data_IF_599989463425
#
_entry.id   IF_599989463425
#
_cell.length_a   1.000
_cell.length_b   1.000
_cell.length_c   1.000
_cell.angle_alpha   90.00
_cell.angle_beta   90.00
_cell.angle_gamma   90.00
#
_symmetry.space_group_name_H-M   'P 1'
#
loop_
_entity.id
_entity.type
_entity.pdbx_description
1 polymer ?
#
# COMPACT_ATOMS: atom_id res chain seq x y z
N UNK A 1 -28.98 -25.38 -4.86
CA UNK A 1 -28.11 -25.70 -3.70
C UNK A 1 -28.43 -24.89 -2.67
N UNK A 2 -28.04 -23.57 -3.12
CA UNK A 2 -28.65 -22.11 -1.76
C UNK A 2 -29.52 -22.40 -0.77
N UNK A 3 -30.74 -22.94 -1.55
CA UNK A 3 -32.03 -23.02 -1.21
C UNK A 3 -32.32 -23.67 0.45
N UNK A 4 -31.59 -24.98 -0.01
CA UNK A 4 -31.18 -25.98 0.49
C UNK A 4 -30.85 -26.03 2.21
N UNK A 5 -29.63 -24.72 1.77
CA UNK A 5 -28.58 -25.23 2.57
C UNK A 5 -29.31 -23.68 4.16
N UNK A 6 -30.08 -22.89 3.65
CA UNK A 6 -31.19 -22.24 4.57
C UNK A 6 -32.15 -22.71 4.60
N UNK A 7 -32.77 -23.87 4.25
CA UNK A 7 -34.01 -24.42 4.59
C UNK A 7 -33.21 -25.52 5.79
N UNK A 8 -32.03 -26.15 6.16
CA UNK A 8 -31.36 -27.07 7.16
C UNK A 8 -30.96 -25.73 8.01
N UNK A 9 -30.57 -24.89 7.94
CA UNK A 9 -30.08 -23.76 9.21
C UNK A 9 -31.47 -23.50 10.05
N UNK A 10 -32.40 -22.94 9.45
CA UNK A 10 -33.76 -22.57 9.90
C UNK A 10 -34.11 -24.49 10.44
N UNK A 11 -34.24 -25.14 10.48
CA UNK A 11 -34.50 -26.65 10.75
C UNK A 11 -33.87 -26.98 12.11
N UNK A 12 -32.41 -26.38 11.76
CA UNK A 12 -31.37 -26.38 13.04
C UNK A 12 -31.46 -25.53 13.78
N UNK A 13 -32.00 -24.48 13.94
CA UNK A 13 -32.52 -23.34 14.48
C UNK A 13 -33.54 -24.18 15.27
N UNK A 14 -34.61 -24.57 15.13
CA UNK A 14 -35.65 -25.17 15.54
C UNK A 14 -35.48 -26.68 16.10
N UNK A 15 -34.23 -26.72 16.19
CA UNK A 15 -34.02 -28.16 17.12
C UNK A 15 -33.18 -27.88 18.53
N UNK A 16 -32.62 -26.49 18.30
CA UNK A 16 -32.16 -25.93 18.99
C UNK A 16 -33.10 -25.07 20.27
N UNK A 17 -33.93 -24.65 19.43
CA UNK A 17 -35.13 -23.77 20.24
C UNK A 17 -35.84 -24.81 21.22
N UNK A 18 -35.53 -26.01 21.11
CA UNK A 18 -36.73 -26.76 22.51
C UNK A 18 -35.78 -27.01 23.44
N UNK A 19 -34.44 -26.20 23.20
CA UNK A 19 -33.57 -26.70 24.78
C UNK A 19 -32.89 -25.18 25.37
N UNK A 20 -32.83 -24.29 25.08
CA UNK A 20 -32.13 -22.89 25.28
C UNK A 20 -33.15 -21.60 25.27
N UNK A 21 -34.34 -21.70 25.41
CA UNK A 21 -35.67 -20.41 24.74
C UNK A 21 -35.11 -19.31 25.26
N UNK A 22 -34.49 -19.08 26.12
CA UNK A 22 -34.63 -17.28 26.14
C UNK A 22 -32.77 -16.25 25.36
N UNK A 23 -31.83 -16.92 25.47
CA UNK A 23 -31.05 -16.78 25.07
C UNK A 23 -31.21 -16.30 23.79
N UNK A 24 -32.07 -17.10 22.96
CA UNK A 24 -31.78 -17.30 21.57
C UNK A 24 -32.83 -16.61 20.68
N UNK A 25 -33.65 -16.05 21.22
CA UNK A 25 -34.74 -14.84 20.72
C UNK A 25 -33.92 -13.15 21.08
N UNK A 26 -32.89 -13.13 22.19
CA UNK A 26 -32.68 -11.99 22.70
C UNK A 26 -31.81 -11.85 21.83
N UNK A 27 -30.39 -12.44 21.35
CA UNK A 27 -29.38 -12.56 21.10
C UNK A 27 -28.83 -13.23 20.02
N UNK A 28 -29.26 -14.55 19.82
CA UNK A 28 -28.78 -15.26 18.92
C UNK A 28 -29.28 -15.06 17.78
N UNK A 29 -30.50 -15.07 18.17
CA UNK A 29 -32.00 -14.90 16.85
C UNK A 29 -31.31 -13.52 15.78
N UNK A 30 -31.26 -12.84 16.39
CA UNK A 30 -31.91 -11.33 15.67
C UNK A 30 -30.03 -10.96 15.03
N UNK A 31 -28.54 -12.12 15.66
CA UNK A 31 -27.21 -11.98 15.72
C UNK A 31 -27.16 -12.78 13.98
N UNK A 32 -27.82 -13.86 13.88
CA UNK A 32 -28.15 -15.38 13.04
C UNK A 32 -29.34 -14.87 12.01
N UNK A 33 -30.34 -13.79 12.03
CA UNK A 33 -30.81 -13.30 11.20
C UNK A 33 -30.57 -12.16 10.81
N UNK A 34 -29.37 -11.08 11.14
CA UNK A 34 -28.75 -10.05 10.78
C UNK A 34 -27.63 -11.07 9.60
N UNK A 35 -26.89 -11.96 10.24
CA UNK A 35 -25.62 -12.42 9.12
C UNK A 35 -26.57 -13.13 8.08
N UNK A 36 -27.87 -13.49 8.21
CA UNK A 36 -28.63 -14.41 7.61
C UNK A 36 -28.98 -13.69 5.80
N UNK A 37 -29.64 -12.41 6.50
CA UNK A 37 -30.11 -11.00 5.92
C UNK A 37 -28.99 -10.63 5.18
N UNK A 38 -28.07 -10.67 5.75
CA UNK A 38 -26.81 -9.47 4.90
C UNK A 38 -26.20 -10.68 3.90
N UNK A 39 -26.17 -11.45 4.51
CA UNK A 39 -25.68 -12.77 3.26
C UNK A 39 -26.52 -12.27 2.05
N UNK A 40 -27.74 -12.61 2.22
CA UNK A 40 -28.94 -12.57 1.30
C UNK A 40 -28.76 -11.27 0.64
N UNK A 41 -29.01 -10.11 0.94
CA UNK A 41 -28.84 -8.68 0.54
C UNK A 41 -27.71 -8.49 -0.27
N UNK A 42 -26.40 -8.71 0.24
CA UNK A 42 -25.02 -9.10 -0.49
C UNK A 42 -25.47 -9.91 -1.27
N UNK A 43 -25.46 -10.72 -1.67
CA UNK A 43 -25.96 -11.56 -2.63
C UNK A 43 -25.86 -10.94 -4.24
N UNK A 44 -25.49 -11.27 -5.21
CA UNK A 44 -25.28 -11.10 -6.49
C UNK A 44 -26.55 -10.41 -7.08
N UNK A 45 -27.62 -11.15 -6.28
CA UNK A 45 -29.67 -10.97 -6.99
C UNK A 45 -29.60 -9.72 -6.17
N UNK A 46 -29.51 -9.97 -4.84
CA UNK A 46 -30.39 -8.33 -4.14
C UNK A 46 -29.85 -7.53 -3.63
N UNK A 47 -28.27 -7.19 -4.28
CA UNK A 47 -27.40 -6.23 -4.06
C UNK A 47 -27.63 -4.85 -5.16
N UNK A 48 -27.91 -5.13 -6.02
CA UNK A 48 -29.11 -3.81 -7.05
C UNK A 48 -29.27 -3.26 -6.23
N UNK A 49 -30.61 -4.06 -5.75
CA UNK A 49 -32.06 -3.37 -4.98
C UNK A 49 -31.25 -2.75 -3.42
N UNK A 50 -30.47 -3.42 -2.69
CA UNK A 50 -29.91 -2.75 -2.03
C UNK A 50 -28.81 -1.69 -1.99
N UNK A 51 -28.18 -1.59 -3.07
CA UNK A 51 -27.15 -0.35 -3.57
C UNK A 51 -28.06 0.90 -4.03
N UNK A 52 -29.44 0.44 -4.55
CA UNK A 52 -29.94 1.82 -5.14
C UNK A 52 -31.07 2.25 -3.74
N UNK A 53 -31.61 1.50 -3.22
CA UNK A 53 -32.11 1.75 -1.66
C UNK A 53 -30.72 2.84 -0.88
N UNK A 54 -29.74 2.49 -0.40
CA UNK A 54 -28.74 3.25 -0.08
C UNK A 54 -28.75 4.31 -0.71
N UNK A 55 -28.19 4.24 -1.52
CA UNK A 55 -27.81 5.65 -2.47
C UNK A 55 -29.22 6.54 -2.53
N UNK A 56 -30.58 6.53 -2.94
CA UNK A 56 -31.22 6.99 -2.94
C UNK A 56 -31.86 7.47 -1.51
N UNK A 57 -32.16 6.52 -0.27
CA UNK A 57 -33.00 6.51 0.93
C UNK A 57 -31.63 7.29 1.93
N UNK A 58 -30.60 6.60 1.94
CA UNK A 58 -29.76 6.71 2.61
C UNK A 58 -29.00 8.06 3.09
N UNK A 59 -28.71 7.94 1.53
CA UNK A 59 -27.56 9.34 0.60
C UNK A 59 -28.06 10.06 0.44
N UNK A 60 -29.72 9.98 0.00
CA UNK A 60 -29.93 11.42 -0.93
C UNK A 60 -29.49 11.36 -2.58
N UNK A 61 -28.53 10.41 -3.05
CA UNK A 61 -28.05 10.63 -3.98
C UNK A 61 -29.11 10.25 -4.99
N UNK A 62 -29.13 10.69 -5.96
CA UNK A 62 -30.67 10.77 -6.67
C UNK A 62 -29.99 10.85 -8.04
N UNK A 63 -30.27 10.06 -9.35
CA UNK A 63 -30.36 10.72 -10.16
C UNK A 63 -28.63 10.17 -10.87
N UNK A 64 -27.95 9.13 -9.90
CA UNK A 64 -26.73 9.18 -10.48
C UNK A 64 -27.07 7.38 -11.05
N UNK A 65 -26.12 6.65 -11.55
CA UNK A 65 -25.92 5.45 -12.31
C UNK A 65 -24.60 4.60 -11.46
N UNK A 66 -25.33 3.21 -11.42
CA UNK A 66 -24.10 2.62 -10.79
C UNK A 66 -23.16 1.63 -11.58
N UNK A 67 -22.05 2.59 -11.99
CA UNK A 67 -20.98 1.47 -13.31
C UNK A 67 -20.56 0.28 -12.80
N UNK A 68 -19.87 0.00 -11.08
CA UNK A 68 -19.63 -0.25 -11.18
C UNK A 68 -19.57 -0.81 -9.26
N UNK A 69 -19.69 -1.92 -8.61
CA UNK A 69 -19.74 -2.15 -7.33
C UNK A 69 -19.33 -3.10 -6.43
N UNK A 70 -18.80 -3.19 -5.72
CA UNK A 70 -18.08 -4.59 -4.86
C UNK A 70 -18.48 -4.47 -3.04
N UNK A 71 -18.03 -5.37 -2.41
CA UNK A 71 -18.03 -5.71 -1.23
C UNK A 71 -17.12 -6.15 -0.98
N UNK A 72 -16.50 -5.08 0.49
CA UNK A 72 -15.11 -5.60 1.07
C UNK A 72 -15.29 -5.23 2.66
N UNK A 73 -14.23 -5.72 3.17
CA UNK A 73 -14.04 -5.79 4.66
C UNK A 73 -13.36 -4.80 5.38
N UNK A 74 -13.76 -3.65 5.87
CA UNK A 74 -12.86 -2.32 6.12
C UNK A 74 -12.24 -2.63 7.33
N UNK A 75 -13.57 -3.35 8.26
CA UNK A 75 -12.73 -3.66 10.01
C UNK A 75 -12.23 -5.47 10.36
N UNK A 76 -11.81 -5.53 9.01
CA UNK A 76 -10.46 -7.19 9.16
C UNK A 76 -11.27 -8.18 10.02
N UNK A 77 -12.86 -8.22 10.84
CA UNK A 77 -13.43 -9.30 10.88
C UNK A 77 -13.83 -10.41 10.01
N UNK A 78 -13.58 -10.51 9.21
CA UNK A 78 -13.50 -11.60 7.91
C UNK A 78 -15.00 -11.89 6.79
N UNK A 79 -15.85 -11.02 7.65
CA UNK A 79 -17.14 -10.56 6.95
C UNK A 79 -17.15 -9.50 5.87
N UNK A 80 -16.75 -10.14 4.84
CA UNK A 80 -17.66 -8.87 3.77
C UNK A 80 -18.68 -8.01 3.80
N UNK A 81 -18.64 -7.07 4.37
CA UNK A 81 -19.90 -6.52 4.60
C UNK A 81 -19.97 -4.92 3.93
N UNK A 82 -18.88 -4.07 3.49
CA UNK A 82 -18.96 -2.73 3.38
C UNK A 82 -19.13 -2.43 1.84
N UNK A 83 -19.25 -1.36 0.92
CA UNK A 83 -19.93 -0.87 0.07
C UNK A 83 -18.83 -0.23 -0.74
N UNK A 84 -18.20 -0.79 -1.56
CA UNK A 84 -17.24 0.12 -2.87
C UNK A 84 -17.98 0.69 -3.92
N UNK A 85 -18.56 1.50 -4.38
CA UNK A 85 -19.02 1.75 -5.47
C UNK A 85 -18.52 2.90 -5.79
N UNK A 86 -18.78 2.29 -7.67
CA UNK A 86 -18.72 3.56 -9.23
C UNK A 86 -19.70 4.11 -9.35
N UNK A 87 -20.11 5.26 -9.25
CA UNK A 87 -21.67 6.16 -9.62
C UNK A 87 -21.24 7.03 -10.77
N UNK A 88 -21.96 7.34 -12.11
CA UNK A 88 -22.05 8.17 -13.23
C UNK A 88 -23.30 9.23 -12.97
N UNK A 89 -23.29 9.92 -13.30
CA UNK A 89 -24.47 10.61 -13.51
C UNK A 89 -25.16 10.34 -15.05
N UNK A 90 -26.87 9.87 -14.72
CA UNK A 90 -27.46 8.76 -15.34
C UNK A 90 -27.58 10.08 -16.67
N UNK A 91 -27.79 11.27 -16.66
CA UNK A 91 -28.07 12.38 -17.76
C UNK A 91 -26.35 12.28 -18.95
N UNK A 92 -25.85 11.29 -18.73
CA UNK A 92 -24.57 11.63 -19.62
C UNK A 92 -24.65 9.96 -20.10
N UNK A 93 -25.70 9.50 -19.87
CA UNK A 93 -25.77 7.83 -20.29
C UNK A 93 -25.97 7.38 -21.88
N UNK A 94 -26.06 8.48 -22.78
CA UNK A 94 -26.34 8.75 -24.16
C UNK A 94 -27.19 7.56 -25.05
N UNK A 95 -27.84 6.60 -23.91
CA UNK A 95 -28.58 5.25 -24.49
C UNK A 95 -27.13 4.48 -23.73
N UNK A 96 -26.21 3.91 -23.33
CA UNK A 96 -25.15 3.02 -23.17
C UNK A 96 -25.36 2.42 -21.83
N UNK A 97 -25.34 1.58 -21.44
CA UNK A 97 -25.29 0.81 -20.57
C UNK A 97 -23.96 1.23 -19.36
N UNK A 98 -24.76 1.35 -17.56
CA UNK A 98 -23.89 2.09 -17.26
C UNK A 98 -22.51 1.65 -16.35
N UNK A 99 -22.39 0.32 -16.68
CA UNK A 99 -20.98 -0.39 -16.15
C UNK A 99 -20.08 -0.03 -17.62
N UNK A 100 -20.51 0.27 -18.58
CA UNK A 100 -19.43 0.74 -19.70
C UNK A 100 -18.74 1.84 -19.51
N UNK A 101 -19.29 2.64 -18.53
CA UNK A 101 -18.32 4.46 -17.79
C UNK A 101 -17.79 3.66 -16.87
N UNK A 102 -17.32 2.50 -15.85
CA UNK A 102 -16.76 1.93 -14.89
C UNK A 102 -15.40 2.70 -15.18
N UNK A 103 -14.52 2.42 -16.20
CA UNK A 103 -13.51 3.70 -16.14
C UNK A 103 -13.15 5.00 -16.65
N UNK A 104 -14.44 5.58 -16.99
CA UNK A 104 -14.78 7.21 -17.63
C UNK A 104 -14.17 8.09 -16.07
N UNK A 105 -13.39 8.80 -16.67
CA UNK A 105 -12.81 10.10 -15.80
C UNK A 105 -13.77 10.60 -14.80
N UNK A 106 -15.01 11.14 -15.62
CA UNK A 106 -16.19 11.04 -14.60
C UNK A 106 -16.56 10.90 -13.46
N UNK A 107 -16.13 9.59 -13.89
CA UNK A 107 -16.83 8.40 -12.79
C UNK A 107 -16.17 8.78 -10.69
N UNK A 108 -17.14 9.07 -10.25
CA UNK A 108 -17.23 9.25 -8.74
C UNK A 108 -17.05 8.39 -8.25
N UNK A 109 -16.36 7.41 -7.03
CA UNK A 109 -16.05 6.54 -5.86
C UNK A 109 -16.61 7.19 -5.13
N UNK A 110 -17.47 6.28 -4.17
CA UNK A 110 -18.19 5.86 -2.79
C UNK A 110 -18.12 4.71 -2.21
N UNK A 111 -17.62 4.72 -0.75
CA UNK A 111 -17.04 3.96 -0.13
C UNK A 111 -18.00 3.92 0.87
N UNK A 112 -18.42 2.93 1.41
CA UNK A 112 -19.64 3.16 2.55
C UNK A 112 -19.45 2.02 3.50
N UNK A 113 -19.76 2.09 4.39
CA UNK A 113 -19.75 1.12 6.11
C UNK A 113 -21.09 0.85 6.07
N UNK A 114 -20.60 -0.28 6.65
CA UNK A 114 -22.16 -0.89 7.65
C UNK A 114 -21.85 -0.62 9.00
N UNK A 115 -23.07 -0.48 9.23
CA UNK A 115 -23.19 0.00 10.34
C UNK A 115 -24.36 -0.49 11.80
N UNK A 116 -25.29 0.08 12.11
CA UNK A 116 -26.58 -0.26 13.04
C UNK A 116 -27.51 -1.01 11.90
N UNK A 117 -28.08 -2.28 12.12
CA UNK A 117 -28.99 -2.57 11.49
C UNK A 117 -30.46 -1.86 11.92
N UNK A 118 -31.32 -2.11 11.30
CA UNK A 118 -32.53 -1.53 11.76
C UNK A 118 -33.58 -2.34 10.96
N UNK A 119 -33.81 -3.20 12.49
CA UNK A 119 -34.64 -4.71 11.69
C UNK A 119 -33.92 -5.59 10.98
N UNK A 120 -34.11 -5.72 9.91
CA UNK A 120 -33.30 -6.63 8.99
C UNK A 120 -32.71 -6.34 8.01
N UNK A 121 -32.94 -4.99 7.68
CA UNK A 121 -32.09 -4.13 7.11
C UNK A 121 -30.57 -3.56 7.44
N UNK A 122 -29.83 -3.96 6.56
CA UNK A 122 -28.46 -3.22 7.08
C UNK A 122 -28.34 -1.44 6.97
N UNK A 123 -27.57 -0.96 7.48
CA UNK A 123 -27.57 0.76 7.18
C UNK A 123 -26.36 0.85 6.81
N UNK A 124 -25.81 2.19 5.85
CA UNK A 124 -24.61 2.75 5.29
C UNK A 124 -24.07 3.91 5.64
N UNK A 125 -22.84 4.22 6.00
CA UNK A 125 -22.35 5.35 6.44
C UNK A 125 -21.40 5.69 5.30
N UNK A 126 -21.81 7.14 4.32
CA UNK A 126 -20.50 7.39 3.31
C UNK A 126 -19.41 7.77 4.11
N UNK A 127 -18.38 7.20 4.03
CA UNK A 127 -17.46 7.62 5.00
C UNK A 127 -16.03 8.31 3.72
N UNK A 128 -16.19 8.21 2.18
CA UNK A 128 -15.45 8.70 1.09
C UNK A 128 -16.34 8.67 0.12
N UNK A 129 -16.27 9.96 -0.27
CA UNK A 129 -16.06 10.59 -2.41
C UNK A 129 -14.58 11.04 -2.55
N UNK A 130 -14.45 10.34 -3.58
CA UNK A 130 -13.74 10.81 -3.94
C UNK A 130 -13.44 10.63 -6.13
N UNK A 131 -13.24 11.51 -6.97
CA UNK A 131 -13.21 11.20 -8.38
C UNK A 131 -11.97 11.97 -8.91
N UNK A 132 -10.99 10.46 -9.05
CA UNK A 132 -9.50 11.33 -9.79
C UNK A 132 -8.62 11.27 -10.81
N UNK A 133 -10.15 11.84 -12.13
CA UNK A 133 -10.03 11.98 -13.08
C UNK A 133 -9.26 10.57 -14.11
N UNK A 134 -8.97 9.86 -13.44
CA UNK A 134 -8.32 8.61 -14.30
C UNK A 134 -8.96 7.47 -13.67
N UNK A 135 -9.13 6.45 -14.80
CA UNK A 135 -9.88 4.93 -14.32
C UNK A 135 -9.06 4.27 -13.16
N UNK A 136 -10.32 3.74 -11.92
CA UNK A 136 -9.34 3.53 -10.65
C UNK A 136 -10.23 2.01 -10.43
N UNK A 137 -9.78 1.43 -9.97
CA UNK A 137 -9.15 -0.31 -9.33
C UNK A 137 -9.75 -0.30 -7.94
N UNK A 138 -10.92 -1.01 -7.13
CA UNK A 138 -10.67 -1.09 -5.42
C UNK A 138 -10.02 -2.19 -5.40
N UNK A 139 -9.42 -2.37 -4.20
CA UNK A 139 -8.41 -3.48 -3.54
C UNK A 139 -8.86 -3.40 -1.80
N UNK A 140 -9.00 -3.93 -0.89
CA UNK A 140 -9.16 -4.44 0.39
C UNK A 140 -7.90 -4.88 1.10
N UNK A 141 -7.24 -4.58 1.95
CA UNK A 141 -6.27 -5.39 2.71
C UNK A 141 -5.96 -4.92 4.54
N UNK A 142 -7.43 -5.88 4.80
CA UNK A 142 -7.40 -5.96 6.20
C UNK A 142 -8.29 -4.49 6.03
N UNK A 143 -8.00 -3.53 7.20
CA UNK A 143 -8.42 -1.99 7.45
C UNK A 143 -7.86 -1.21 6.62
N UNK A 144 -7.24 -1.49 5.17
CA UNK A 144 -7.01 -0.84 4.19
C UNK A 144 -7.62 -0.53 2.83
N UNK A 145 -7.96 0.45 2.65
CA UNK A 145 -8.52 0.62 0.98
C UNK A 145 -7.59 0.99 0.22
N UNK A 146 -7.19 0.34 -0.90
CA UNK A 146 -6.12 0.51 -2.18
C UNK A 146 -6.83 0.80 -3.32
N UNK A 147 -6.51 2.28 -3.66
CA UNK A 147 -7.61 2.25 -5.47
C UNK A 147 -5.97 2.45 -6.11
N UNK A 148 -6.55 1.70 -6.89
CA UNK A 148 -5.15 2.09 -8.09
C UNK A 148 -6.02 2.65 -9.33
N UNK A 149 -5.09 3.51 -9.82
CA UNK A 149 -5.46 4.09 -11.48
C UNK A 149 -4.29 3.20 -12.10
N UNK A 150 -5.61 2.67 -13.35
CA UNK A 150 -5.32 1.93 -14.51
C UNK A 150 -4.84 3.20 -15.43
N UNK A 151 -3.54 3.60 -14.86
CA UNK A 151 -2.82 4.33 -16.09
C UNK A 151 -1.82 3.07 -16.48
N UNK A 152 -1.48 2.71 -18.06
CA UNK A 152 -0.94 2.19 -18.61
C UNK A 152 0.55 2.66 -18.74
N UNK A 153 1.01 3.65 -18.47
CA UNK A 153 3.00 4.29 -17.81
C UNK A 153 3.19 4.29 -16.91
N UNK A 154 1.82 3.98 -15.84
CA UNK A 154 2.27 4.45 -14.23
C UNK A 154 1.24 4.04 -13.87
N UNK A 155 1.00 2.99 -13.29
CA UNK A 155 0.11 2.90 -11.99
C UNK A 155 0.34 3.36 -10.71
N UNK A 156 -0.73 4.09 -10.35
CA UNK A 156 -0.54 5.10 -8.99
C UNK A 156 -1.55 4.27 -8.04
N UNK A 157 -1.43 4.42 -6.69
CA UNK A 157 -2.17 4.15 -5.41
C UNK A 157 -2.49 5.12 -4.97
N UNK A 158 -4.06 5.09 -4.42
CA UNK A 158 -4.43 5.68 -3.15
C UNK A 158 -4.88 5.29 -2.51
N UNK A 159 -4.52 5.23 -1.23
CA UNK A 159 -4.28 4.53 -0.01
C UNK A 159 -5.33 5.20 1.40
N UNK A 160 -6.50 4.22 1.71
CA UNK A 160 -6.97 4.89 2.82
C UNK A 160 -6.63 3.62 4.14
N UNK A 161 -6.78 4.11 5.38
CA UNK A 161 -7.29 3.35 6.43
C UNK A 161 -8.36 3.65 6.50
N UNK A 162 -9.46 2.33 7.09
CA UNK A 162 -10.70 2.47 7.88
C UNK A 162 -10.01 2.81 9.61
N UNK A 163 -10.74 3.55 10.30
CA UNK A 163 -9.93 3.45 11.54
C UNK A 163 -11.36 4.47 12.24
N UNK A 164 -11.72 3.91 13.63
CA UNK A 164 -12.52 5.30 14.38
C UNK A 164 -13.69 5.24 13.45
N UNK A 165 -14.46 4.68 12.55
CA UNK A 165 -15.33 5.16 11.80
C UNK A 165 -15.24 6.18 10.75
N UNK A 166 -13.92 6.37 10.49
CA UNK A 166 -14.14 7.34 9.25
C UNK A 166 -12.75 6.55 8.44
N UNK A 167 -12.68 7.00 6.73
CA UNK A 167 -11.58 6.53 6.08
C UNK A 167 -10.78 7.73 6.06
N UNK A 168 -9.64 7.86 6.12
CA UNK A 168 -8.44 8.20 6.80
C UNK A 168 -7.06 8.20 5.27
N UNK A 169 -6.98 9.26 4.66
CA UNK A 169 -6.22 9.40 3.22
C UNK A 169 -4.95 9.25 3.89
N UNK A 170 -3.98 7.75 3.62
CA UNK A 170 -2.66 7.82 3.72
C UNK A 170 -1.43 8.62 2.69
N UNK A 171 -1.86 8.21 1.57
CA UNK A 171 -1.09 9.00 0.63
C UNK A 171 -1.34 8.75 -1.04
N UNK A 172 -0.32 8.67 -2.07
CA UNK A 172 -0.18 7.83 -2.84
C UNK A 172 1.11 8.06 -3.53
N UNK A 173 1.04 6.47 -4.05
CA UNK A 173 2.23 5.96 -4.98
C UNK A 173 1.89 6.08 -6.33
N UNK A 174 3.37 6.30 -7.13
CA UNK A 174 2.78 6.29 -8.38
C UNK A 174 4.24 5.21 -8.56
N UNK A 175 4.26 4.04 -9.65
CA UNK A 175 4.91 3.19 -9.77
C UNK A 175 5.83 3.20 -10.97
N UNK A 176 7.30 2.89 -11.13
CA UNK A 176 7.97 3.59 -12.11
C UNK A 176 7.99 2.66 -13.48
N UNK A 177 6.86 1.18 -12.98
CA UNK A 177 6.66 0.36 -13.94
C UNK A 177 6.00 -0.24 -14.39
N UNK A 178 5.13 -1.26 -15.18
CA UNK A 178 3.72 -1.29 -14.95
C UNK A 178 3.57 -3.24 -14.02
N UNK A 179 4.50 -3.37 -13.24
CA UNK A 179 4.39 -4.80 -12.37
C UNK A 179 3.25 -4.20 -11.52
N UNK A 180 2.13 -5.38 -10.87
CA UNK A 180 1.36 -5.44 -9.69
C UNK A 180 2.49 -4.78 -8.53
N UNK A 181 2.44 -4.38 -7.57
CA UNK A 181 2.85 -3.65 -6.02
C UNK A 181 2.29 -5.35 -5.23
N UNK A 182 3.59 -5.77 -5.15
CA UNK A 182 3.88 -6.58 -3.90
C UNK A 182 3.03 -5.90 -2.61
N UNK A 183 2.25 -5.95 -1.68
CA UNK A 183 1.65 -5.15 -0.59
C UNK A 183 1.77 -5.79 0.73
N UNK A 184 2.88 -5.48 1.59
CA UNK A 184 3.01 -6.19 2.94
C UNK A 184 1.74 -5.62 4.01
N UNK A 185 1.37 -7.03 4.44
CA UNK A 185 -0.10 -7.02 4.84
C UNK A 185 0.21 -7.32 6.53
N UNK A 186 -1.12 -6.22 7.63
CA UNK A 186 -0.35 -6.16 8.94
C UNK A 186 -1.01 -4.86 9.04
N UNK A 187 -0.97 -4.58 10.30
CA UNK A 187 -1.67 -2.90 10.89
C UNK A 187 -0.52 -2.23 11.18
N UNK A 188 0.64 -2.43 9.83
CA UNK A 188 1.36 -1.37 9.23
C UNK A 188 2.16 -2.03 7.94
N UNK A 189 1.65 -1.08 7.53
CA UNK A 189 2.37 -1.07 5.71
C UNK A 189 3.62 0.11 5.69
N UNK A 190 4.47 -0.20 4.92
CA UNK A 190 5.87 0.40 4.57
C UNK A 190 6.43 0.55 3.55
N UNK A 191 6.24 2.04 2.96
CA UNK A 191 6.49 2.24 1.58
C UNK A 191 7.36 2.74 0.84
N UNK A 192 8.03 2.68 -0.22
CA UNK A 192 8.93 3.77 -0.69
C UNK A 192 8.22 4.85 -1.38
N UNK A 193 8.18 5.87 -1.06
CA UNK A 193 7.56 7.03 -1.91
C UNK A 193 8.58 7.64 -2.33
N UNK A 194 8.01 8.69 -3.04
CA UNK A 194 9.23 9.58 -4.60
C UNK A 194 10.50 9.83 -3.54
N UNK A 195 10.45 10.23 -2.46
CA UNK A 195 10.84 11.04 -1.40
C UNK A 195 11.60 10.53 -0.67
N UNK A 196 11.18 9.62 -0.10
CA UNK A 196 11.46 8.76 1.16
C UNK A 196 10.66 7.48 1.77
N UNK A 197 11.16 6.89 2.81
CA UNK A 197 9.83 5.36 2.85
C UNK A 197 9.20 5.98 3.97
N UNK A 198 8.11 5.55 3.92
CA UNK A 198 7.44 5.93 4.93
C UNK A 198 6.61 4.83 5.25
N UNK A 199 6.15 4.76 6.97
CA UNK A 199 6.01 3.51 7.74
C UNK A 199 4.44 4.17 8.21
N UNK A 200 3.41 3.33 7.98
CA UNK A 200 1.66 3.60 8.38
C UNK A 200 1.30 3.10 8.87
N UNK A 201 1.10 3.07 10.27
CA UNK A 201 0.25 2.37 11.28
C UNK A 201 -1.32 2.79 11.58
N UNK A 202 -2.12 1.76 11.85
CA UNK A 202 -2.68 1.98 12.97
C UNK A 202 -2.84 1.36 14.48
N UNK A 203 -2.72 2.74 15.34
CA UNK A 203 -2.06 2.23 16.86
C UNK A 203 -2.90 2.08 17.26
N UNK A 204 -2.54 0.87 18.28
CA UNK A 204 -4.00 0.45 19.61
C UNK A 204 -4.80 1.11 20.13
N UNK A 205 -5.03 2.35 19.95
CA UNK A 205 -5.78 3.23 20.30
C UNK A 205 -6.70 3.68 18.88
N UNK A 206 -6.52 2.44 17.78
CA UNK A 206 -7.39 3.30 16.58
C UNK A 206 -6.84 4.44 16.04
N UNK A 207 -5.61 5.33 16.06
CA UNK A 207 -4.89 6.27 15.71
C UNK A 207 -4.33 5.98 14.40
N UNK A 208 -4.66 6.22 13.10
CA UNK A 208 -3.67 6.51 11.86
C UNK A 208 -2.54 6.87 12.10
N UNK A 209 -1.49 6.58 11.77
CA UNK A 209 -0.40 7.39 12.18
C UNK A 209 0.63 7.24 10.96
N UNK A 210 1.29 8.29 10.19
CA UNK A 210 2.31 8.26 9.47
C UNK A 210 3.67 8.38 9.88
N UNK A 211 5.11 8.02 9.70
CA UNK A 211 6.35 8.17 10.27
C UNK A 211 6.44 7.82 9.12
N UNK A 212 7.84 9.19 8.74
CA UNK A 212 9.04 8.80 8.31
C UNK A 212 9.77 7.74 8.61
N UNK A 213 10.19 6.82 8.17
CA UNK A 213 11.42 5.66 8.11
C UNK A 213 12.64 6.59 8.51
N UNK A 214 13.58 6.41 9.24
CA UNK A 214 14.97 6.37 9.39
C UNK A 214 16.00 5.08 8.25
N UNK A 215 16.82 5.09 7.96
CA UNK A 215 17.85 4.06 7.57
C UNK A 215 17.81 2.90 8.54
N UNK A 216 17.64 3.60 9.79
CA UNK A 216 17.60 2.71 11.32
C UNK A 216 16.69 1.67 10.96
N UNK A 217 15.44 2.36 11.11
CA UNK A 217 13.77 1.66 10.80
C UNK A 217 13.92 0.74 10.52
N UNK A 218 14.34 1.18 8.97
CA UNK A 218 14.34 0.13 7.49
C UNK A 218 15.17 -0.99 8.24
N UNK A 219 16.37 -1.05 8.55
CA UNK A 219 17.54 -2.01 9.09
C UNK A 219 16.97 -2.61 10.26
N UNK A 220 16.31 -2.56 11.32
CA UNK A 220 15.60 -2.55 12.53
C UNK A 220 14.59 -3.90 12.16
N UNK A 221 13.89 -3.41 10.94
CA UNK A 221 12.69 -4.29 10.32
C UNK A 221 12.73 -5.52 9.44
N UNK A 222 14.66 -5.16 8.35
CA UNK A 222 15.17 -6.23 7.70
C UNK A 222 16.25 -6.09 7.92
N UNK A 223 16.82 -7.62 9.51
CA UNK A 223 17.94 -7.50 9.60
C UNK A 223 19.37 -7.66 8.70
N UNK A 224 18.91 -8.22 7.79
CA UNK A 224 19.82 -8.45 6.65
C UNK A 224 19.94 -7.41 5.42
N UNK A 225 19.01 -6.18 5.73
CA UNK A 225 18.89 -5.16 5.09
C UNK A 225 20.60 -3.66 4.69
N UNK A 226 20.87 -3.63 3.43
CA UNK A 226 21.57 -2.70 2.87
C UNK A 226 20.76 -0.95 2.73
N UNK A 227 20.79 -0.39 3.43
CA UNK A 227 19.86 0.84 2.81
C UNK A 227 21.04 1.85 2.64
N UNK A 228 20.68 2.38 1.52
CA UNK A 228 21.94 3.37 0.93
C UNK A 228 21.06 4.37 0.58
N UNK A 229 21.69 5.31 1.14
CA UNK A 229 21.03 6.95 0.88
C UNK A 229 22.77 7.96 0.50
N UNK A 230 22.28 9.19 -0.29
CA UNK A 230 22.63 10.03 -0.78
C UNK A 230 22.71 11.47 -0.61
N UNK A 231 23.15 12.21 0.45
CA UNK A 231 23.18 13.45 1.11
C UNK A 231 22.30 14.70 0.33
N UNK A 232 22.83 14.54 -1.09
CA UNK A 232 22.04 15.52 -2.09
C UNK A 232 20.53 15.04 -2.97
N UNK A 233 20.23 13.81 -2.39
CA UNK A 233 18.66 12.92 -2.73
C UNK A 233 18.32 12.85 -1.65
N UNK A 234 18.44 12.38 -0.36
CA UNK A 234 17.55 12.04 0.40
C UNK A 234 16.57 13.36 1.22
N UNK A 235 15.46 13.50 1.48
CA UNK A 235 14.51 14.35 1.45
C UNK A 235 14.95 14.81 2.98
N UNK A 236 14.67 15.90 3.44
CA UNK A 236 14.64 16.79 4.55
C UNK A 236 14.08 15.92 5.78
N UNK A 237 12.53 15.32 5.62
CA UNK A 237 12.11 14.76 6.80
C UNK A 237 12.88 13.09 6.77
N UNK A 238 13.53 12.56 5.92
CA UNK A 238 14.36 11.75 6.03
C UNK A 238 15.92 11.75 6.86
N UNK A 239 16.24 12.89 6.41
CA UNK A 239 17.37 13.64 7.41
C UNK A 239 17.07 13.60 8.94
N UNK A 240 16.15 14.24 8.89
CA UNK A 240 15.54 14.43 10.26
C UNK A 240 15.38 13.41 10.67
N UNK A 241 14.41 12.61 10.25
CA UNK A 241 14.44 11.10 10.77
C UNK A 241 15.33 10.21 11.72
N UNK A 242 16.47 10.28 10.41
CA UNK A 242 17.94 9.25 10.57
C UNK A 242 18.57 10.13 11.91
N UNK A 243 18.79 11.52 12.03
CA UNK A 243 19.09 12.28 12.85
C UNK A 243 18.59 12.02 14.50
N UNK A 244 17.31 11.53 14.64
CA UNK A 244 16.43 11.64 15.89
C UNK A 244 16.77 10.11 15.90
N UNK A 245 17.12 8.86 15.18
CA UNK A 245 17.24 7.82 15.17
C UNK A 245 18.09 7.56 16.40
N UNK A 246 19.39 8.22 15.61
CA UNK A 246 20.60 8.47 16.96
C UNK A 246 20.82 6.86 17.62
N UNK A 247 20.94 6.17 16.36
CA UNK A 247 22.03 4.75 16.69
C UNK A 247 23.63 5.26 17.03
N UNK A 248 23.80 4.72 18.07
CA UNK A 248 25.65 4.95 18.10
C UNK A 248 26.35 4.04 17.12
N UNK A 249 27.21 5.41 16.67
CA UNK A 249 28.25 4.88 15.49
C UNK A 249 27.59 5.44 14.00
N UNK A 250 26.61 6.12 13.69
CA UNK A 250 26.00 6.67 12.66
C UNK A 250 26.18 7.90 12.54
N UNK A 251 27.06 8.47 11.31
CA UNK A 251 27.30 9.33 10.81
C UNK A 251 26.20 10.68 10.56
N UNK A 252 25.89 11.45 11.86
CA UNK A 252 25.03 12.50 11.26
C UNK A 252 25.48 13.27 9.52
N UNK A 253 24.04 13.29 8.83
CA UNK A 253 23.84 14.34 7.47
C UNK A 253 24.73 15.73 7.68
N UNK A 254 25.77 15.60 6.58
CA UNK A 254 26.32 16.93 6.83
C UNK A 254 27.35 16.76 7.25
N UNK A 255 28.06 16.01 8.23
CA UNK A 255 29.50 15.63 8.80
C UNK A 255 30.25 14.93 8.12
N UNK A 256 30.08 14.92 6.82
CA UNK A 256 30.98 13.94 6.07
C UNK A 256 32.12 14.36 5.77
N UNK A 257 33.41 14.39 5.88
CA UNK A 257 34.19 14.47 5.57
C UNK A 257 35.35 13.23 4.26
N UNK A 258 35.46 13.79 3.50
CA UNK A 258 36.00 12.42 2.13
C UNK A 258 36.90 11.93 3.06
N UNK A 259 36.55 10.87 3.22
CA UNK A 259 37.83 10.01 3.64
C UNK A 259 39.66 10.02 3.11
N UNK A 260 40.43 10.18 3.78
CA UNK A 260 41.59 10.31 3.24
C UNK A 260 41.90 9.03 2.47
N UNK A 261 42.25 9.02 0.72
CA UNK A 261 42.34 8.33 0.03
C UNK A 261 41.17 8.33 -1.32
N UNK A 262 39.98 8.85 -1.36
CA UNK A 262 39.29 9.34 -2.08
C UNK A 262 39.87 10.33 -3.23
N UNK A 263 39.76 9.80 -4.59
CA UNK A 263 40.28 10.63 -5.45
C UNK A 263 39.48 11.95 -5.47
N UNK A 264 40.06 12.93 -5.68
CA UNK A 264 39.07 14.16 -6.12
C UNK A 264 38.29 14.40 -7.13
N UNK A 265 38.25 13.48 -7.78
CA UNK A 265 37.38 13.80 -9.23
C UNK A 265 36.09 12.97 -8.16
N UNK A 266 35.99 12.64 -7.29
CA UNK A 266 35.05 11.27 -6.43
C UNK A 266 35.10 12.35 -5.17
N UNK A 267 35.21 13.44 -4.75
CA UNK A 267 35.04 14.25 -3.69
C UNK A 267 33.51 14.84 -2.83
N UNK A 268 32.75 15.10 -4.12
CA UNK A 268 31.66 15.13 -3.76
C UNK A 268 30.37 14.40 -3.98
N UNK A 269 30.80 13.14 -3.56
CA UNK A 269 29.99 11.85 -3.82
C UNK A 269 29.69 11.39 -2.36
N UNK A 270 28.67 11.78 -1.50
CA UNK A 270 27.98 11.64 -0.41
C UNK A 270 27.02 10.34 -0.30
N UNK A 271 27.09 9.55 -0.21
CA UNK A 271 27.01 7.97 0.06
C UNK A 271 26.88 7.15 1.45
N UNK A 272 25.67 7.09 1.73
CA UNK A 272 26.03 6.43 3.38
C UNK A 272 25.28 4.46 3.01
N UNK A 273 25.91 3.70 3.68
CA UNK A 273 25.30 2.56 4.06
C UNK A 273 25.28 2.32 5.06
N UNK A 274 23.90 1.96 5.66
CA UNK A 274 23.96 2.21 6.53
C UNK A 274 24.10 3.15 7.93
N UNK A 275 24.10 4.05 7.70
CA UNK A 275 25.31 5.08 8.21
C UNK A 275 26.47 5.36 8.14
N UNK A 276 27.08 3.93 7.53
CA UNK A 276 28.56 4.47 6.98
C UNK A 276 28.46 5.31 6.03
N UNK A 277 29.41 6.20 5.91
CA UNK A 277 30.07 7.03 4.76
C UNK A 277 31.23 6.10 4.02
N UNK A 278 30.92 6.22 2.35
CA UNK A 278 31.08 5.33 1.48
C UNK A 278 32.21 5.90 0.61
N UNK A 279 33.31 5.25 0.86
CA UNK A 279 34.55 5.92 0.00
C UNK A 279 34.53 5.44 -1.49
N UNK A 280 34.75 6.70 -2.29
CA UNK A 280 34.27 6.33 -3.74
C UNK A 280 35.58 6.27 -4.92
N UNK A 281 35.99 5.75 -5.89
CA UNK A 281 37.05 5.60 -6.64
C UNK A 281 36.82 6.10 -8.00
N UNK A 282 37.39 6.59 -8.97
CA UNK A 282 37.08 6.68 -10.44
C UNK A 282 37.09 5.64 -11.28
N UNK A 283 36.25 5.00 -11.61
CA UNK A 283 36.18 3.90 -12.53
C UNK A 283 37.25 4.24 -13.93
N UNK A 284 38.40 3.11 -13.44
CA UNK A 284 39.28 2.83 -14.71
C UNK A 284 38.36 2.91 -16.37
N UNK A 285 37.72 1.81 -16.10
CA UNK A 285 36.88 1.75 -17.41
C UNK A 285 36.06 3.05 -18.18
N UNK A 286 35.36 3.67 -17.32
CA UNK A 286 34.87 5.30 -17.55
C UNK A 286 35.25 6.42 -16.40
N UNK A 287 36.30 6.94 -16.98
CA UNK A 287 37.08 8.20 -16.17
C UNK A 287 35.88 9.48 -16.29
N UNK A 288 35.48 9.84 -14.73
CA UNK A 288 34.45 10.46 -14.63
C UNK A 288 33.49 9.60 -13.67
N UNK A 289 33.20 8.31 -13.95
CA UNK A 289 32.30 7.71 -12.93
C UNK A 289 32.79 7.35 -11.54
N UNK A 290 32.67 7.58 -10.63
CA UNK A 290 32.71 6.99 -9.68
C UNK A 290 32.20 5.79 -8.96
N UNK A 291 33.13 4.76 -8.30
CA UNK A 291 32.82 3.48 -7.64
C UNK A 291 32.93 3.47 -6.37
N UNK A 292 32.28 2.28 -5.73
CA UNK A 292 32.60 2.21 -4.40
C UNK A 292 32.32 0.79 -4.18
N UNK A 293 33.09 -0.11 -3.33
CA UNK A 293 32.82 -1.15 -3.49
C UNK A 293 32.09 -1.41 -1.98
N UNK A 294 30.84 -2.46 -1.77
CA UNK A 294 30.51 -2.49 -0.42
C UNK A 294 30.10 -4.18 -0.57
N UNK A 295 29.88 -4.61 0.95
CA UNK A 295 29.77 -5.74 1.18
C UNK A 295 28.10 -6.50 1.50
N UNK A 296 27.95 -7.47 1.06
CA UNK A 296 26.55 -7.86 1.88
C UNK A 296 26.91 -9.31 2.68
N UNK A 297 25.91 -9.18 3.53
CA UNK A 297 26.05 -10.26 4.54
C UNK A 297 25.97 -11.78 4.42
N UNK A 298 24.97 -11.41 3.30
CA UNK A 298 24.94 -13.41 2.50
C UNK A 298 23.84 -12.77 1.02
N UNK A 299 23.69 -14.04 0.44
CA UNK A 299 22.84 -13.80 -0.80
C UNK A 299 21.48 -13.20 -0.38
N UNK A 300 20.95 -13.44 0.37
CA UNK A 300 19.35 -13.11 1.47
C UNK A 300 19.70 -11.80 1.98
N UNK A 301 20.69 -11.27 2.07
CA UNK A 301 20.69 -9.41 2.30
C UNK A 301 20.32 -8.78 1.14
N UNK A 302 18.98 -7.81 2.06
CA UNK A 302 18.47 -6.95 0.92
C UNK A 302 19.08 -5.67 0.76
N UNK A 303 19.19 -5.33 -0.64
CA UNK A 303 19.56 -3.87 -1.09
C UNK A 303 18.69 -2.95 -1.11
N UNK A 304 18.46 -2.02 -0.30
CA UNK A 304 17.17 -0.94 -0.90
C UNK A 304 18.30 0.54 -0.25
N UNK A 305 17.39 1.01 -1.70
CA UNK A 305 17.94 2.63 -2.61
C UNK A 305 17.24 3.43 -2.19
N UNK A 306 17.39 4.37 -1.07
CA UNK A 306 16.54 6.12 -1.04
C UNK A 306 16.40 6.86 -2.05
N UNK A 307 17.73 6.40 -3.09
CA UNK A 307 17.73 7.07 -3.82
C UNK A 307 17.01 6.52 -5.41
N UNK A 308 16.72 6.75 -6.75
CA UNK A 308 16.98 5.80 -7.77
C UNK A 308 18.09 5.29 -8.29
N UNK A 309 17.76 4.07 -8.36
CA UNK A 309 18.65 3.42 -9.06
C UNK A 309 18.70 1.82 -9.99
N UNK A 310 19.26 1.86 -10.93
CA UNK A 310 19.12 0.47 -11.62
C UNK A 310 19.89 -0.54 -10.65
N UNK A 311 19.78 -2.01 -10.97
CA UNK A 311 19.87 -2.80 -10.67
C UNK A 311 20.51 -3.85 -11.50
N UNK A 312 21.90 -4.32 -11.51
CA UNK A 312 22.44 -5.70 -12.45
C UNK A 312 23.05 -6.79 -11.61
N UNK A 313 22.36 -8.04 -11.98
CA UNK A 313 22.54 -9.16 -11.12
C UNK A 313 21.72 -9.23 -9.96
N UNK A 314 20.94 -8.73 -9.58
CA UNK A 314 19.85 -8.85 -8.61
C UNK A 314 18.54 -9.25 -8.83
N UNK A 315 17.35 -9.47 -7.83
CA UNK A 315 16.47 -10.20 -7.81
C UNK A 315 15.88 -9.49 -7.24
N UNK A 316 14.60 -8.92 -7.67
CA UNK A 316 13.61 -8.15 -6.64
C UNK A 316 13.31 -8.98 -5.81
N UNK A 317 13.21 -8.68 -4.24
CA UNK A 317 12.89 -9.01 -2.78
C UNK A 317 11.25 -9.00 -3.32
N UNK A 318 11.10 -10.69 -3.02
CA UNK A 318 9.22 -10.73 -3.20
C UNK A 318 8.41 -10.78 -1.66
N UNK A 319 9.51 -10.29 -0.63
CA UNK A 319 9.00 -10.12 0.69
C UNK A 319 9.01 -8.61 0.90
N UNK A 320 9.99 -7.58 0.32
CA UNK A 320 9.98 -6.06 0.23
C UNK A 320 10.14 -5.97 -1.19
N UNK A 321 8.76 -5.11 -1.73
CA UNK A 321 9.35 -4.86 -3.50
C UNK A 321 10.03 -3.55 -3.74
N UNK A 322 10.36 -3.03 -2.85
CA UNK A 322 11.28 -1.96 -2.69
C UNK A 322 13.15 -2.49 -1.92
N UNK A 323 13.10 -3.60 -1.92
CA UNK A 323 14.53 -4.53 -2.00
C UNK A 323 14.83 -5.43 -2.85
N UNK A 324 16.41 -5.35 -3.17
CA UNK A 324 16.55 -6.40 -4.43
C UNK A 324 18.00 -7.30 -3.52
N UNK A 325 17.63 -8.17 -4.02
CA UNK A 325 18.75 -9.67 -3.78
C UNK A 325 20.01 -9.87 -4.38
N UNK A 326 20.68 -10.52 -3.50
CA UNK A 326 21.81 -10.95 -4.80
C UNK A 326 21.25 -11.72 -5.75
N UNK A 327 21.02 -12.65 -7.19
CA UNK A 327 21.08 -13.39 -7.62
C UNK A 327 22.89 -13.94 -7.85
N UNK A 328 22.64 -14.73 -7.29
CA UNK A 328 24.04 -15.82 -7.62
C UNK A 328 24.27 -16.35 -8.45
N UNK A 329 22.93 -16.47 -9.32
CA UNK A 329 23.60 -17.43 -10.91
C UNK A 329 24.34 -16.33 -11.64
N UNK A 330 24.26 -14.77 -11.43
CA UNK A 330 25.10 -13.94 -12.14
C UNK A 330 26.20 -13.52 -11.79
N UNK A 331 27.30 -13.08 -12.86
CA UNK A 331 28.48 -12.98 -12.86
C UNK A 331 28.94 -11.79 -11.96
N UNK A 332 28.52 -10.81 -11.79
CA UNK A 332 28.52 -9.36 -11.53
C UNK A 332 27.48 -8.84 -10.81
N UNK A 333 27.54 -8.24 -9.63
CA UNK A 333 26.35 -7.16 -8.59
C UNK A 333 26.58 -5.85 -8.75
N UNK A 334 25.78 -5.19 -9.52
CA UNK A 334 26.35 -3.93 -9.37
C UNK A 334 25.11 -2.59 -9.80
N UNK A 335 24.94 -1.84 -8.69
CA UNK A 335 23.84 -0.48 -8.76
C UNK A 335 24.51 0.80 -8.93
N UNK A 336 23.81 0.96 -10.21
CA UNK A 336 24.13 2.65 -10.82
C UNK A 336 22.68 3.23 -10.34
N UNK A 337 23.63 4.43 -9.65
CA UNK A 337 22.54 5.26 -8.97
C UNK A 337 22.63 6.51 -9.31
N UNK A 338 21.60 7.14 -9.71
CA UNK A 338 21.78 9.07 -9.87
C UNK A 338 22.31 9.54 -8.71
N UNK A 339 23.38 10.89 -9.02
CA UNK A 339 23.43 11.94 -8.00
C UNK A 339 22.94 13.05 -8.17
N UNK A 340 22.66 13.85 -9.58
CA UNK A 340 21.94 15.05 -9.86
C UNK A 340 20.53 14.36 -10.58
N UNK A 341 19.85 15.68 -10.99
CA UNK A 341 18.48 15.63 -11.81
C UNK A 341 18.59 14.91 -13.27
N UNK A 342 20.00 15.03 -13.82
CA UNK A 342 20.33 15.20 -15.04
C UNK A 342 20.08 13.83 -15.16
N UNK A 343 19.43 13.43 -16.08
CA UNK A 343 18.88 12.17 -16.64
C UNK A 343 19.90 10.72 -18.00
N UNK A 344 20.49 11.44 -18.20
CA UNK A 344 21.53 10.70 -18.74
C UNK A 344 22.58 10.42 -18.73
N UNK A 345 22.91 10.11 -17.77
CA UNK A 345 24.61 9.19 -16.92
C UNK A 345 24.33 9.14 -15.19
N UNK A 346 24.17 7.81 -14.54
CA UNK A 346 24.38 7.49 -13.79
C UNK A 346 25.35 8.04 -12.75
N UNK A 347 24.87 8.68 -11.98
CA UNK A 347 26.10 9.70 -11.14
C UNK A 347 27.05 8.92 -9.96
N UNK A 348 26.53 7.48 -9.37
CA UNK A 348 27.71 6.78 -9.08
C UNK A 348 27.37 5.02 -9.10
N UNK A 349 28.18 4.22 -8.96
CA UNK A 349 27.87 2.89 -8.70
C UNK A 349 28.85 2.56 -7.88
N UNK A 350 27.80 1.43 -7.36
CA UNK A 350 28.18 0.02 -5.91
C UNK A 350 28.56 -1.24 -6.80
N UNK A 351 29.32 -1.69 -6.85
CA UNK A 351 29.99 -2.67 -6.75
C UNK A 351 29.48 -3.89 -5.50
N UNK A 352 28.77 -4.78 -5.41
CA UNK A 352 28.38 -5.54 -4.03
C UNK A 352 28.84 -7.06 -4.02
N UNK A 353 29.77 -7.20 -3.21
CA UNK A 353 30.15 -8.50 -2.70
C UNK A 353 29.34 -9.07 -2.20
N UNK A 354 29.33 -10.37 -1.62
CA UNK A 354 29.09 -11.64 -0.85
C UNK A 354 30.09 -11.76 0.49
N UNK A 355 29.89 -10.89 1.45
CA UNK A 355 30.59 -11.51 2.66
C UNK A 355 30.75 -12.90 2.96
N UNK A 356 32.02 -12.87 3.72
CA UNK A 356 32.53 -14.70 4.35
C UNK A 356 31.15 -15.13 5.12
#
# INVERSE_FOLDING_TARGET
MVAAAGIATIVSALATFAITGSEFFGTTLPKVFSGTSSAILLSGTLRPWLIDRVLVRDLSIVGQCVAWHNIIDLDGDGQASDLALTVFPRRSLQGKDCSEFRQDPEAVHLVLKETQWKGWRPRYALLQTFAPGIPSIFVTAGPFLLISTAARINPAYHIFAYSNGALLSFGSFRSIADEPAYLQLGRRLYMKTYNEFRGFEVTSTGEAKSTVLSAFDILARNNTALVIEADARIADGAKEANSKAGASGWLPFGSYSSPEGGQAACSEIVVYKNGEALTFASNQANPGKCVAAITAANETAQIVANVQCDFEGFTQSRQFPWGWIIDATKPRHFVRCDYTDEPEEYGFGLEVGLGP
#
